data_IF_416075726334
#
_entry.id   IF_416075726334
#
_cell.length_a   1.000
_cell.length_b   1.000
_cell.length_c   1.000
_cell.angle_alpha   90.00
_cell.angle_beta   90.00
_cell.angle_gamma   90.00
#
_symmetry.space_group_name_H-M   'P 1'
#
loop_
_entity.id
_entity.type
_entity.pdbx_description
1 polymer ?
#
# COMPACT_ATOMS: atom_id res chain seq x y z
N UNK A 1 2.24 15.74 -7.97
CA UNK A 1 2.48 14.98 -7.87
C UNK A 1 2.29 14.42 -9.12
N UNK A 2 3.47 13.58 -9.74
CA UNK A 2 3.26 12.55 -11.10
C UNK A 2 2.59 11.66 -10.72
N UNK A 3 1.68 11.27 -11.34
CA UNK A 3 0.48 10.46 -11.30
C UNK A 3 1.15 8.67 -12.25
N UNK A 4 1.85 8.96 -12.95
CA UNK A 4 2.23 7.87 -13.39
C UNK A 4 3.40 7.23 -12.40
N UNK A 5 4.47 8.13 -12.11
CA UNK A 5 5.07 7.74 -10.97
C UNK A 5 4.64 7.13 -9.84
N UNK A 6 3.24 7.65 -9.18
CA UNK A 6 2.93 7.21 -8.18
C UNK A 6 2.49 5.98 -7.96
N UNK A 7 1.64 5.81 -9.31
CA UNK A 7 0.97 4.58 -9.38
C UNK A 7 1.93 2.96 -9.53
N UNK A 8 3.17 3.50 -10.65
CA UNK A 8 4.23 2.94 -10.46
C UNK A 8 4.77 2.59 -8.84
N UNK A 9 4.87 3.20 -8.18
CA UNK A 9 5.40 3.13 -6.04
C UNK A 9 4.48 2.43 -5.86
N UNK A 10 3.30 2.74 -5.96
CA UNK A 10 2.07 1.99 -5.36
C UNK A 10 2.05 0.73 -5.99
N UNK A 11 1.90 0.63 -6.48
CA UNK A 11 1.50 -0.93 -7.80
C UNK A 11 3.22 -2.01 -7.35
N UNK A 12 4.28 -1.64 -7.57
CA UNK A 12 5.26 -2.01 -6.86
C UNK A 12 5.59 -2.44 -5.80
N UNK A 13 5.26 -1.65 -4.55
CA UNK A 13 4.78 -1.74 -3.51
C UNK A 13 4.13 -3.00 -2.58
N UNK A 14 2.85 -3.14 -3.56
CA UNK A 14 1.99 -3.81 -3.34
C UNK A 14 2.36 -5.39 -3.93
N UNK A 15 2.92 -5.51 -5.32
CA UNK A 15 3.61 -6.65 -5.17
C UNK A 15 4.18 -7.26 -4.29
N UNK A 16 5.52 -6.09 -3.88
CA UNK A 16 6.45 -6.88 -2.87
C UNK A 16 5.60 -7.20 -1.58
N UNK A 17 4.84 -6.50 -1.10
CA UNK A 17 4.18 -6.67 -0.15
C UNK A 17 3.21 -8.30 0.13
N UNK A 18 2.89 -8.46 -1.41
CA UNK A 18 2.21 -9.54 -1.08
C UNK A 18 3.62 -10.72 -1.46
N UNK A 19 4.54 -10.44 -2.11
CA UNK A 19 5.42 -11.36 -2.41
C UNK A 19 6.73 -11.49 -1.26
N UNK A 20 6.04 -11.17 -0.07
CA UNK A 20 7.36 -11.02 1.09
C UNK A 20 5.93 -12.24 2.30
N UNK A 21 4.89 -12.77 1.33
CA UNK A 21 3.94 -13.76 2.51
C UNK A 21 2.74 -13.14 3.26
N UNK A 22 2.26 -14.19 3.81
CA UNK A 22 1.22 -13.73 5.05
C UNK A 22 1.49 -13.11 6.07
N UNK A 23 2.92 -13.44 6.65
CA UNK A 23 3.29 -12.67 7.83
C UNK A 23 3.26 -11.14 7.64
N UNK A 24 3.86 -11.19 6.61
CA UNK A 24 3.71 -9.48 6.02
C UNK A 24 2.62 -9.23 5.95
N UNK A 25 1.42 -9.43 5.02
CA UNK A 25 0.56 -8.84 5.35
C UNK A 25 -0.65 -8.69 6.35
N UNK A 26 -0.27 -9.39 6.91
CA UNK A 26 -0.92 -9.56 8.69
C UNK A 26 -0.38 -8.15 9.37
N UNK A 27 1.16 -8.45 9.30
CA UNK A 27 1.40 -7.24 9.79
C UNK A 27 0.99 -5.75 9.89
N UNK A 28 0.51 -5.63 8.69
CA UNK A 28 0.17 -4.12 7.92
C UNK A 28 -1.56 -4.08 8.14
N UNK A 29 -2.15 -4.99 9.18
CA UNK A 29 -3.29 -5.33 10.10
C UNK A 29 -3.43 -4.62 11.10
N UNK A 30 -2.34 -4.65 11.69
CA UNK A 30 -2.23 -3.96 13.07
C UNK A 30 -1.38 -2.65 12.91
N UNK A 31 -0.39 -2.44 11.62
CA UNK A 31 0.79 -1.44 12.05
C UNK A 31 0.70 -0.90 10.35
N UNK A 32 0.54 0.22 10.33
CA UNK A 32 0.62 0.85 8.82
C UNK A 32 2.37 1.64 8.79
N UNK A 33 3.06 0.90 7.15
CA UNK A 33 4.22 0.94 7.11
C UNK A 33 4.29 2.03 6.19
N UNK A 34 5.51 3.29 6.97
CA UNK A 34 5.82 4.32 6.34
C UNK A 34 7.36 4.01 5.90
N UNK A 35 6.95 4.52 4.46
CA UNK A 35 8.96 4.52 3.76
C UNK A 35 8.84 5.83 2.94
N UNK A 36 10.16 6.35 2.32
CA UNK A 36 10.67 7.57 1.53
C UNK A 36 11.11 6.85 0.26
N UNK A 37 10.46 7.30 -1.05
CA UNK A 37 11.52 6.84 -2.13
C UNK A 37 11.66 7.97 -2.99
N UNK A 38 13.38 8.56 -3.74
CA UNK A 38 13.69 9.29 -4.07
C UNK A 38 13.16 8.89 -5.71
N UNK A 39 12.62 9.78 -6.39
CA UNK A 39 12.50 9.83 -7.76
C UNK A 39 12.20 11.11 -8.41
N UNK A 40 13.47 10.73 -9.50
CA UNK A 40 13.30 12.46 -10.60
C UNK A 40 13.71 13.70 -9.64
N UNK A 41 14.31 13.79 -8.73
CA UNK A 41 13.95 15.15 -7.72
C UNK A 41 12.89 15.13 -7.11
N UNK A 42 12.08 14.15 -7.08
CA UNK A 42 10.96 14.55 -5.47
C UNK A 42 11.30 13.20 -4.83
N UNK A 43 10.87 13.63 -3.79
CA UNK A 43 10.92 12.72 -2.79
C UNK A 43 9.75 12.45 -2.72
N UNK A 44 9.01 11.22 -2.63
CA UNK A 44 7.71 10.65 -2.33
C UNK A 44 7.84 9.55 -1.03
N UNK A 45 6.42 10.20 -0.12
CA UNK A 45 6.06 9.40 0.93
C UNK A 45 5.09 7.78 0.17
N UNK A 46 5.17 7.05 1.01
CA UNK A 46 4.96 5.82 0.51
C UNK A 46 4.04 5.37 2.14
N UNK A 47 3.08 4.86 1.76
CA UNK A 47 2.07 4.62 3.14
C UNK A 47 1.65 3.26 2.96
N UNK A 48 1.72 2.20 3.18
CA UNK A 48 1.00 0.57 2.95
C UNK A 48 -0.02 -0.24 4.69
N UNK A 49 -1.15 0.26 4.08
CA UNK A 49 -1.66 -0.24 4.82
C UNK A 49 -2.75 -2.00 4.69
N UNK A 50 -3.50 -2.76 6.10
CA UNK A 50 -3.79 -3.63 5.26
C UNK A 50 -5.39 -3.62 6.03
N UNK A 51 -6.62 -3.80 5.42
CA UNK A 51 -7.75 -4.32 6.09
C UNK A 51 -8.55 -5.61 5.66
N UNK A 52 -9.83 -5.77 6.65
CA UNK A 52 -10.46 -6.99 6.04
C UNK A 52 -11.41 -6.35 5.07
N UNK A 53 -11.63 -7.13 4.05
CA UNK A 53 -12.47 -6.56 3.14
C UNK A 53 -14.00 -7.11 3.51
N UNK A 54 -14.07 -8.15 4.29
CA UNK A 54 -15.26 -9.02 4.68
C UNK A 54 -15.48 -8.59 6.05
N UNK A 55 -16.87 -8.89 6.32
CA UNK A 55 -17.32 -8.66 7.75
C UNK A 55 -16.84 -10.51 8.38
N UNK A 56 -16.44 -11.64 7.30
CA UNK A 56 -15.89 -12.92 7.93
C UNK A 56 -14.65 -12.62 8.26
N UNK A 57 -14.33 -11.86 8.08
CA UNK A 57 -12.55 -11.09 7.80
C UNK A 57 -11.29 -12.45 6.96
N UNK A 58 -12.55 -13.43 5.65
CA UNK A 58 -11.71 -14.02 5.01
C UNK A 58 -10.74 -13.45 4.14
N UNK A 59 -10.88 -11.99 3.67
CA UNK A 59 -10.18 -11.17 2.79
C UNK A 59 -9.41 -10.61 2.92
N UNK A 60 -8.06 -10.02 2.88
CA UNK A 60 -7.19 -8.91 3.48
C UNK A 60 -7.48 -8.54 2.04
N UNK A 61 -7.27 -6.76 2.10
CA UNK A 61 -6.77 -6.10 1.36
C UNK A 61 -5.96 -5.23 1.70
N UNK A 62 -4.71 -5.17 0.98
CA UNK A 62 -3.57 -4.61 0.77
C UNK A 62 -3.48 -3.02 0.08
N UNK A 63 -3.02 -1.89 0.55
CA UNK A 63 -3.83 -0.48 -0.18
C UNK A 63 -2.65 0.41 0.36
N UNK A 64 -1.56 0.62 -0.92
CA UNK A 64 -0.91 1.41 -1.00
C UNK A 64 -1.18 2.64 -1.11
N UNK A 65 -0.79 3.98 -0.26
CA UNK A 65 -0.79 5.36 -0.73
C UNK A 65 0.26 6.00 -0.96
N UNK A 66 0.39 6.76 -2.03
CA UNK A 66 1.88 7.52 -2.10
C UNK A 66 1.42 9.30 -2.29
N UNK A 67 2.33 10.22 -1.60
CA UNK A 67 2.79 11.61 -1.70
C UNK A 67 3.93 12.04 -1.91
N UNK A 68 3.99 13.11 -2.47
CA UNK A 68 4.47 13.85 -2.57
C UNK A 68 5.68 15.08 -1.67
N UNK A 69 5.07 15.03 -0.55
CA UNK A 69 4.65 15.50 0.45
C UNK A 69 4.04 16.90 0.35
N UNK A 70 2.99 16.97 -0.73
CA UNK A 70 1.87 17.86 -0.68
C UNK A 70 0.84 18.13 -0.33
N UNK A 71 0.87 17.52 0.94
CA UNK A 71 -0.49 17.39 1.70
C UNK A 71 -1.05 15.87 1.91
N UNK A 72 -1.63 15.02 2.78
CA UNK A 72 -2.06 13.89 2.77
C UNK A 72 -3.37 14.45 3.00
N UNK A 73 -4.30 15.49 1.81
CA UNK A 73 -5.68 15.40 2.14
C UNK A 73 -6.15 14.84 0.63
N UNK A 74 -6.73 13.79 1.17
CA UNK A 74 -7.60 12.80 -0.19
C UNK A 74 -7.22 12.27 -1.25
N UNK A 75 -6.18 11.13 -0.51
CA UNK A 75 -5.96 10.37 -1.66
C UNK A 75 -7.01 8.92 -1.63
N UNK A 76 -7.55 8.60 -2.49
CA UNK A 76 -8.05 6.56 -2.45
C UNK A 76 -6.96 6.11 -2.46
N UNK A 77 -6.61 4.89 -2.22
CA UNK A 77 -5.36 3.72 -2.46
C UNK A 77 -5.12 3.84 -4.12
N UNK A 78 -4.10 4.40 -4.73
CA UNK A 78 -3.19 4.25 -5.92
C UNK A 78 -3.48 2.53 -6.37
N UNK A 79 -3.02 1.64 -5.45
CA UNK A 79 -3.87 0.61 -5.89
C UNK A 79 -3.96 -0.04 -4.97
N UNK A 80 -4.67 -1.14 -5.16
CA UNK A 80 -5.41 -2.00 -3.96
C UNK A 80 -5.21 -4.02 -4.23
N UNK A 81 -4.99 -4.47 -3.74
CA UNK A 81 -5.02 -5.82 -4.35
C UNK A 81 -5.71 -6.82 -2.93
N UNK A 82 -6.16 -7.53 -3.52
CA UNK A 82 -6.86 -8.79 -2.59
C UNK A 82 -5.68 -9.53 -2.36
N UNK A 83 -5.98 -10.47 -0.94
CA UNK A 83 -5.08 -11.78 -0.57
C UNK A 83 -6.21 -12.70 0.31
N UNK A 84 -6.01 -13.98 0.05
CA UNK A 84 -7.03 -14.74 0.33
C UNK A 84 -6.59 -15.46 1.83
N UNK A 85 -7.03 -15.75 2.89
CA UNK A 85 -6.61 -16.55 3.84
C UNK A 85 -6.93 -17.70 3.68
N UNK A 86 -6.77 -18.54 2.89
CA UNK A 86 -6.65 -19.68 2.87
C UNK A 86 -6.55 -20.93 4.17
N UNK A 87 -7.46 -21.92 4.44
CA UNK A 87 -7.50 -22.33 5.62
C UNK A 87 -6.59 -23.90 6.01
#
# INVERSE_FOLDING_TARGET
MDKVIAKCLADSKVKEILSDGKERVQSLLSESKHEFEFHKGVEYQIRANAFYEDKEKKIIRVSVTVDDQGFWSTLLPVSGSDFFEER
#
